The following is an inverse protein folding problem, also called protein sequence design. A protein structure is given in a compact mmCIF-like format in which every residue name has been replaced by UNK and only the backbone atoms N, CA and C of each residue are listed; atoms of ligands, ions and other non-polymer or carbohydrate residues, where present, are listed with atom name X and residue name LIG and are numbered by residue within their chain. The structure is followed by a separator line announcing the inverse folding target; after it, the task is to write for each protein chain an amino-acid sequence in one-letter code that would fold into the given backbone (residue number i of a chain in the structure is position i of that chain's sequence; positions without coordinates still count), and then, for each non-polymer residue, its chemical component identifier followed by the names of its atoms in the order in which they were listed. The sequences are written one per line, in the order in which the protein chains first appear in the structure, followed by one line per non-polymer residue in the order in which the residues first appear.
data_IF_919258101200
#
_entry.id   IF_919258101200
#
_cell.length_a   1.000
_cell.length_b   1.000
_cell.length_c   1.000
_cell.angle_alpha   90.00
_cell.angle_beta   90.00
_cell.angle_gamma   90.00
#
_symmetry.space_group_name_H-M   'P 1'
#
loop_
_entity.id
_entity.type
_entity.pdbx_description
1 polymer ?
#
# COMPACT_ATOMS: atom_id res chain seq x y z
N UNK A 1 -56.91 -12.81 -9.59
CA UNK A 1 -56.38 -12.09 -8.94
C UNK A 1 -56.08 -11.05 -9.11
N UNK A 2 -56.65 -10.17 -7.94
CA UNK A 2 -57.17 -8.78 -7.87
C UNK A 2 -55.56 -7.97 -7.54
N UNK A 3 -55.64 -6.89 -8.68
CA UNK A 3 -54.56 -6.06 -8.04
C UNK A 3 -54.54 -5.13 -7.14
N UNK A 4 -53.86 -5.40 -5.85
CA UNK A 4 -54.53 -4.39 -5.24
C UNK A 4 -53.76 -2.82 -5.37
N UNK A 5 -54.22 -1.62 -5.80
CA UNK A 5 -53.70 -0.51 -6.07
C UNK A 5 -53.41 0.00 -4.72
N UNK A 6 -52.36 0.15 -4.64
CA UNK A 6 -51.86 1.24 -3.27
C UNK A 6 -51.67 2.52 -3.40
N UNK A 7 -52.77 3.22 -2.49
CA UNK A 7 -52.92 4.52 -2.04
C UNK A 7 -51.89 5.21 -1.29
N UNK A 8 -52.15 6.46 -1.70
CA UNK A 8 -50.96 7.47 -1.27
C UNK A 8 -50.61 7.03 0.66
N UNK A 9 -51.63 6.96 1.30
CA UNK A 9 -51.84 6.59 2.41
C UNK A 9 -50.72 5.55 2.98
N UNK A 10 -51.05 4.11 2.55
CA UNK A 10 -50.06 3.10 2.77
C UNK A 10 -48.57 3.56 2.29
N UNK A 11 -48.58 4.41 1.61
CA UNK A 11 -47.06 4.34 1.27
C UNK A 11 -46.44 5.65 2.22
N UNK A 12 -47.61 6.24 2.78
CA UNK A 12 -46.88 7.33 3.75
C UNK A 12 -46.88 6.10 4.59
N UNK A 13 -46.98 5.00 4.95
CA UNK A 13 -47.32 4.27 6.35
C UNK A 13 -46.57 3.72 6.52
N UNK A 14 -46.05 2.75 5.46
CA UNK A 14 -44.48 2.23 5.28
C UNK A 14 -43.21 2.91 5.30
N UNK A 15 -43.40 4.22 5.12
CA UNK A 15 -42.33 4.96 5.14
C UNK A 15 -42.23 5.86 6.62
N UNK A 16 -42.66 5.74 7.18
CA UNK A 16 -43.01 6.06 8.67
C UNK A 16 -42.46 5.14 9.80
N UNK A 17 -43.10 3.61 9.40
CA UNK A 17 -42.77 2.69 10.00
C UNK A 17 -40.75 2.07 9.42
N UNK A 18 -40.39 2.45 8.97
CA UNK A 18 -38.57 2.58 8.77
C UNK A 18 -37.94 3.28 9.65
N UNK A 19 -38.74 4.65 10.08
CA UNK A 19 -37.85 5.33 10.92
C UNK A 19 -37.56 5.11 12.55
N UNK A 20 -37.93 4.04 13.06
CA UNK A 20 -37.59 4.44 14.44
C UNK A 20 -37.30 2.63 14.75
N UNK A 21 -36.24 2.49 15.01
CA UNK A 21 -35.65 1.72 16.38
C UNK A 21 -34.05 1.49 15.61
N UNK A 22 -33.19 2.54 15.87
CA UNK A 22 -32.00 2.69 15.91
C UNK A 22 -31.67 1.64 17.03
N UNK A 23 -31.27 0.50 16.90
CA UNK A 23 -30.63 -0.05 18.22
C UNK A 23 -29.11 -0.14 18.41
N UNK A 24 -28.62 0.55 19.21
CA UNK A 24 -27.25 0.89 19.99
C UNK A 24 -26.60 -0.59 19.79
N UNK A 25 -25.77 -1.05 18.23
CA UNK A 25 -24.69 -1.68 18.17
C UNK A 25 -23.88 -1.49 19.05
N UNK A 26 -23.60 -2.15 20.00
CA UNK A 26 -22.79 -1.65 20.87
C UNK A 26 -21.11 -2.12 20.60
N UNK A 27 -20.71 -0.94 20.10
CA UNK A 27 -19.40 -0.57 19.58
C UNK A 27 -18.15 -0.97 21.23
N UNK A 28 -18.07 -2.15 20.77
CA UNK A 28 -16.98 -2.73 21.65
C UNK A 28 -15.66 -2.29 20.47
N UNK A 29 -15.27 -0.74 21.24
CA UNK A 29 -14.15 -0.70 21.08
C UNK A 29 -12.77 -1.79 21.78
N UNK A 30 -12.14 -2.18 20.69
CA UNK A 30 -11.27 -3.10 20.81
C UNK A 30 -10.23 -2.09 20.01
N UNK A 31 -9.23 -1.49 21.55
CA UNK A 31 -8.56 -1.10 20.84
C UNK A 31 -7.26 -1.21 19.81
N UNK A 32 -7.01 -0.58 19.01
CA UNK A 32 -6.15 -0.27 18.04
C UNK A 32 -4.98 -0.41 18.46
N UNK A 33 -4.43 -1.23 19.21
CA UNK A 33 -2.99 -0.86 19.20
C UNK A 33 -2.34 -0.68 17.62
N UNK A 34 -2.28 0.63 17.92
CA UNK A 34 -1.22 1.37 16.40
C UNK A 34 -0.11 0.66 16.51
N UNK A 35 0.71 0.30 15.63
CA UNK A 35 1.41 0.12 15.11
C UNK A 35 2.16 1.33 14.64
N UNK A 36 2.58 1.52 15.25
CA UNK A 36 4.04 2.63 14.75
C UNK A 36 4.28 2.33 13.52
N UNK A 37 4.20 2.14 12.24
CA UNK A 37 4.49 2.41 10.87
C UNK A 37 5.11 3.00 10.84
N UNK A 38 6.21 3.84 11.41
CA UNK A 38 7.25 4.98 10.82
C UNK A 38 7.22 4.70 9.72
N UNK A 39 6.59 5.51 8.91
CA UNK A 39 6.41 5.38 7.66
C UNK A 39 6.99 6.89 7.05
N UNK A 40 8.26 7.03 7.21
CA UNK A 40 9.50 8.03 6.83
C UNK A 40 9.06 8.12 4.94
N UNK A 41 8.41 8.25 4.49
CA UNK A 41 8.10 8.95 3.27
C UNK A 41 8.04 9.95 3.06
N UNK A 42 9.49 10.53 3.26
CA UNK A 42 9.83 11.91 2.77
C UNK A 42 9.80 12.50 1.55
N UNK A 43 8.43 13.10 1.16
CA UNK A 43 8.55 13.29 -0.42
C UNK A 43 9.39 14.60 -0.17
N UNK A 44 10.83 14.65 -0.60
CA UNK A 44 11.00 15.98 -1.55
C UNK A 44 10.84 15.93 -2.94
N UNK A 45 10.08 16.94 -3.14
CA UNK A 45 9.81 17.72 -4.02
C UNK A 45 10.51 18.38 -4.90
N UNK A 46 11.68 17.85 -5.29
CA UNK A 46 12.97 18.32 -6.05
C UNK A 46 12.09 18.48 -7.66
N UNK A 47 11.61 19.95 -8.02
CA UNK A 47 11.95 20.07 -9.33
C UNK A 47 13.07 20.92 -9.55
N UNK A 48 14.08 20.75 -10.15
CA UNK A 48 15.33 20.43 -10.58
C UNK A 48 15.50 20.09 -12.38
N UNK A 49 15.01 20.46 -13.46
CA UNK A 49 15.68 20.22 -14.92
C UNK A 49 16.63 20.86 -15.18
N UNK A 50 18.18 20.49 -14.93
CA UNK A 50 19.53 21.06 -15.50
C UNK A 50 19.68 20.30 -16.66
N UNK A 51 19.76 21.12 -17.84
CA UNK A 51 20.07 20.46 -18.76
C UNK A 51 21.62 20.02 -19.03
N UNK A 52 22.09 19.43 -19.40
CA UNK A 52 23.43 18.65 -19.74
C UNK A 52 24.18 19.71 -21.23
N UNK A 53 24.56 20.61 -20.53
CA UNK A 53 25.57 21.17 -21.30
C UNK A 53 26.94 20.95 -21.25
N UNK A 54 27.89 20.39 -21.76
CA UNK A 54 28.66 19.39 -21.98
C UNK A 54 29.86 20.81 -22.32
N UNK A 55 30.54 21.11 -20.93
CA UNK A 55 31.14 21.83 -21.29
C UNK A 55 33.01 21.91 -20.49
N UNK A 56 33.96 21.13 -20.96
CA UNK A 56 35.17 20.89 -20.29
C UNK A 56 35.96 22.05 -20.16
N UNK A 57 36.26 21.97 -18.81
CA UNK A 57 36.63 22.95 -18.34
C UNK A 57 38.32 22.95 -18.34
N UNK A 58 39.19 23.92 -19.55
CA UNK A 58 40.37 24.16 -20.15
C UNK A 58 41.43 24.51 -18.21
N UNK A 59 42.43 23.33 -18.10
CA UNK A 59 43.34 23.34 -17.14
C UNK A 59 44.27 24.98 -16.48
N UNK A 60 43.26 25.81 -15.80
CA UNK A 60 44.29 26.83 -15.61
C UNK A 60 44.90 26.58 -14.03
N UNK A 61 46.24 26.70 -14.32
CA UNK A 61 47.16 26.39 -13.01
C UNK A 61 47.16 27.18 -11.79
N UNK A 62 45.60 27.41 -11.29
CA UNK A 62 45.81 28.82 -10.51
C UNK A 62 44.86 27.67 -9.16
N UNK A 63 44.69 26.78 -8.70
CA UNK A 63 43.90 26.26 -7.70
C UNK A 63 44.96 25.36 -6.76
N UNK A 64 45.27 26.55 -5.70
CA UNK A 64 45.88 26.00 -4.74
C UNK A 64 44.81 26.08 -3.74
N UNK A 65 44.86 25.13 -3.12
CA UNK A 65 43.73 24.65 -1.59
C UNK A 65 42.66 25.11 -2.04
N UNK A 66 41.01 24.31 -2.64
CA UNK A 66 39.95 23.99 -1.62
C UNK A 66 40.62 23.24 -0.42
N UNK A 67 40.06 23.82 0.58
CA UNK A 67 39.88 23.26 1.86
C UNK A 67 38.73 21.98 1.78
N UNK A 68 39.19 21.01 1.91
CA UNK A 68 38.07 19.65 2.09
C UNK A 68 37.41 19.92 3.29
N UNK A 69 36.11 20.50 3.46
CA UNK A 69 35.50 20.27 4.46
C UNK A 69 34.69 19.07 5.22
N UNK A 70 34.47 18.49 4.09
CA UNK A 70 33.86 16.93 4.25
C UNK A 70 35.15 16.00 4.96
N UNK A 71 36.15 16.60 5.11
CA UNK A 71 37.41 15.48 6.17
C UNK A 71 37.62 16.50 7.50
N UNK A 72 37.24 17.05 7.73
CA UNK A 72 37.22 18.26 8.98
C UNK A 72 37.05 16.96 10.16
N UNK A 73 35.63 16.08 10.39
CA UNK A 73 35.57 15.43 11.42
C UNK A 73 36.29 13.80 11.05
N UNK A 74 37.24 13.66 10.52
CA UNK A 74 38.09 12.33 9.89
C UNK A 74 39.30 12.13 10.43
N UNK A 75 39.50 11.32 11.22
CA UNK A 75 40.90 11.40 11.96
C UNK A 75 41.76 11.53 11.28
N UNK A 76 43.01 11.77 11.48
CA UNK A 76 44.19 11.93 10.65
C UNK A 76 44.85 10.72 10.09
N UNK A 77 45.20 9.94 10.59
CA UNK A 77 45.66 8.69 10.43
C UNK A 77 44.54 8.43 9.19
N UNK A 78 43.12 8.19 9.09
CA UNK A 78 42.55 8.02 7.73
C UNK A 78 43.10 8.80 6.78
N UNK A 79 42.90 9.79 6.51
CA UNK A 79 43.17 11.31 5.60
C UNK A 79 44.73 10.46 4.76
N UNK A 80 45.43 10.29 6.09
CA UNK A 80 47.07 10.21 5.76
C UNK A 80 47.13 8.64 4.89
N UNK A 81 46.13 7.82 5.31
CA UNK A 81 45.93 6.40 4.34
C UNK A 81 45.13 6.96 3.05
N UNK A 82 44.22 7.58 2.90
CA UNK A 82 43.53 7.82 2.14
C UNK A 82 42.50 6.19 2.03
N UNK A 83 42.06 5.57 3.26
CA UNK A 83 41.24 4.57 3.23
C UNK A 83 40.82 4.45 4.76
N UNK A 84 39.42 4.06 5.04
CA UNK A 84 39.16 3.87 5.95
C UNK A 84 38.78 2.30 6.19
N UNK A 85 38.99 2.09 7.41
CA UNK A 85 39.22 0.61 7.51
C UNK A 85 37.61 -0.05 8.53
N UNK A 86 37.35 -1.11 8.11
CA UNK A 86 35.95 -1.44 9.22
C UNK A 86 36.41 -1.93 10.72
N UNK A 87 35.48 -1.97 11.50
CA UNK A 87 36.20 -2.73 13.09
C UNK A 87 36.42 -3.34 12.97
N UNK A 88 36.46 -4.62 12.45
CA UNK A 88 37.31 -5.50 12.02
C UNK A 88 38.41 -6.03 11.19
N UNK A 89 38.99 -4.68 10.66
CA UNK A 89 39.81 -4.52 9.43
C UNK A 89 39.29 -5.39 8.19
N UNK A 90 38.45 -5.53 8.17
CA UNK A 90 38.08 -6.75 6.85
C UNK A 90 37.40 -6.00 5.31
N UNK A 91 36.70 -4.67 5.56
CA UNK A 91 36.66 -3.93 4.91
C UNK A 91 37.10 -2.82 4.97
N UNK A 92 37.96 -2.25 3.24
CA UNK A 92 38.21 -1.15 2.91
C UNK A 92 37.61 0.31 2.17
N UNK A 93 37.01 1.27 2.48
CA UNK A 93 36.60 1.91 1.85
C UNK A 93 37.56 3.56 1.81
N UNK A 94 37.85 3.52 0.10
CA UNK A 94 38.44 4.75 -0.14
C UNK A 94 37.95 5.64 -0.11
N UNK A 95 39.11 6.69 0.77
CA UNK A 95 38.49 7.95 0.94
C UNK A 95 38.38 9.04 -0.58
N UNK A 96 39.44 8.51 -1.66
CA UNK A 96 39.07 9.00 -2.87
C UNK A 96 38.35 8.39 -4.02
N UNK A 97 37.78 8.84 -5.34
CA UNK A 97 36.81 8.42 -5.76
C UNK A 97 37.68 7.40 -6.82
N UNK A 98 37.30 6.34 -7.19
CA UNK A 98 37.83 5.39 -8.38
C UNK A 98 37.90 6.44 -9.30
N UNK A 99 39.66 5.88 -9.82
CA UNK A 99 40.09 6.95 -11.29
C UNK A 99 38.62 6.41 -12.33
N UNK A 100 38.28 7.45 -12.72
CA UNK A 100 37.00 7.67 -13.94
C UNK A 100 37.81 7.39 -15.70
N UNK A 101 39.16 6.97 -15.86
CA UNK A 101 39.61 6.91 -16.99
C UNK A 101 39.68 4.95 -16.96
N UNK A 102 39.29 3.97 -16.26
CA UNK A 102 39.02 2.28 -16.16
C UNK A 102 38.21 2.15 -17.00
N UNK A 103 38.43 1.00 -17.72
CA UNK A 103 37.42 -0.10 -18.81
C UNK A 103 36.25 -0.54 -17.19
N UNK A 104 35.03 -0.32 -17.63
CA UNK A 104 34.09 -0.51 -16.56
C UNK A 104 34.40 -2.23 -16.10
N UNK A 105 33.65 -2.32 -15.68
CA UNK A 105 34.25 -4.03 -15.29
C UNK A 105 33.04 -4.54 -15.89
N UNK A 106 33.05 -5.72 -16.35
CA UNK A 106 32.10 -6.86 -16.46
C UNK A 106 31.06 -6.34 -16.10
N UNK A 107 30.74 -6.89 -14.70
CA UNK A 107 29.72 -6.86 -14.17
C UNK A 107 28.91 -5.34 -13.89
N UNK A 108 29.24 -4.45 -14.02
CA UNK A 108 28.53 -3.03 -14.27
C UNK A 108 28.09 -3.00 -15.61
N UNK A 109 28.63 -3.58 -16.74
CA UNK A 109 27.69 -3.25 -18.16
C UNK A 109 26.30 -3.86 -18.09
N UNK A 110 25.63 -2.85 -17.80
CA UNK A 110 24.24 -3.14 -17.89
C UNK A 110 24.03 -3.72 -19.40
N UNK A 111 23.79 -4.82 -19.38
CA UNK A 111 23.69 -5.46 -21.38
C UNK A 111 22.25 -5.93 -21.29
N UNK A 112 20.94 -5.47 -20.74
CA UNK A 112 19.79 -5.90 -20.55
C UNK A 112 18.98 -4.76 -20.48
N UNK A 113 18.23 -4.30 -21.40
CA UNK A 113 16.85 -2.95 -21.43
C UNK A 113 16.33 -2.83 -20.37
N UNK A 114 16.14 -2.36 -19.39
CA UNK A 114 14.97 -1.59 -18.86
C UNK A 114 13.63 -1.80 -19.27
N UNK A 115 12.75 -2.52 -18.50
CA UNK A 115 11.40 -2.81 -19.43
C UNK A 115 10.74 -3.73 -18.83
N UNK A 116 9.98 -4.07 -19.24
CA UNK A 116 8.74 -5.29 -18.83
C UNK A 116 9.33 -6.78 -20.02
N UNK A 117 9.60 -7.73 -18.66
CA UNK A 117 9.73 -8.84 -19.10
C UNK A 117 8.70 -9.95 -19.52
N UNK A 118 8.59 -11.09 -20.40
CA UNK A 118 7.66 -11.96 -20.50
C UNK A 118 6.38 -11.30 -21.21
N UNK A 119 4.98 -12.19 -20.60
CA UNK A 119 3.90 -11.52 -20.32
C UNK A 119 3.43 -10.41 -19.81
N UNK A 120 4.36 -9.60 -19.39
CA UNK A 120 4.08 -8.26 -19.04
C UNK A 120 4.43 -7.43 -20.53
N UNK A 121 5.12 -7.85 -21.29
CA UNK A 121 5.33 -6.94 -23.05
C UNK A 121 4.03 -6.52 -23.40
N UNK A 122 3.05 -7.95 -23.50
CA UNK A 122 1.94 -7.95 -24.35
C UNK A 122 0.61 -7.38 -23.52
N UNK A 123 0.82 -6.59 -22.18
CA UNK A 123 -0.45 -6.19 -21.41
C UNK A 123 -0.29 -4.50 -21.39
N UNK A 124 -2.16 -4.62 -22.18
CA UNK A 124 -2.06 -3.15 -22.71
C UNK A 124 -2.78 -2.25 -21.53
N UNK A 125 -3.36 -2.90 -20.65
CA UNK A 125 -4.55 -2.02 -20.22
C UNK A 125 -4.00 -1.99 -18.54
N UNK A 126 -4.25 -0.99 -17.79
CA UNK A 126 -3.87 -1.01 -16.28
C UNK A 126 -4.43 -2.67 -15.82
N UNK A 127 -5.47 -2.71 -15.74
CA UNK A 127 -6.26 -4.59 -15.44
C UNK A 127 -5.31 -5.18 -15.71
N UNK A 128 -4.79 -5.52 -16.97
CA UNK A 128 -4.14 -6.58 -17.15
C UNK A 128 -2.67 -6.91 -16.62
N UNK A 129 -2.28 -5.47 -16.75
CA UNK A 129 -0.89 -4.87 -15.78
C UNK A 129 -1.26 -5.48 -13.87
N UNK A 130 -2.21 -4.83 -13.71
CA UNK A 130 -2.85 -5.40 -12.24
C UNK A 130 -2.94 -6.77 -11.98
N UNK A 131 -3.27 -7.51 -12.63
CA UNK A 131 -3.68 -9.52 -12.99
C UNK A 131 -2.15 -10.04 -12.79
N UNK A 132 -1.21 -9.32 -13.00
CA UNK A 132 -0.35 -10.04 -13.27
C UNK A 132 0.56 -9.76 -12.18
N UNK A 133 0.42 -8.54 -11.14
CA UNK A 133 0.99 -8.32 -9.93
C UNK A 133 0.10 -9.00 -9.36
N UNK A 134 -1.29 -9.48 -8.77
CA UNK A 134 -1.83 -9.89 -8.29
C UNK A 134 -2.88 -11.07 -8.45
N UNK A 135 -2.62 -12.29 -9.21
CA UNK A 135 -3.16 -12.84 -9.61
C UNK A 135 -4.26 -14.22 -9.08
N UNK A 136 -5.22 -14.11 -9.57
CA UNK A 136 -6.68 -14.65 -9.27
C UNK A 136 -5.88 -15.91 -7.96
N UNK A 137 -5.26 -16.57 -8.00
CA UNK A 137 -4.95 -17.77 -7.63
C UNK A 137 -4.22 -17.34 -5.65
N UNK A 138 -3.70 -15.91 -6.08
CA UNK A 138 -2.96 -15.64 -5.09
C UNK A 138 -4.24 -14.85 -4.28
N UNK A 139 -5.14 -14.84 -4.65
CA UNK A 139 -6.87 -13.67 -4.00
C UNK A 139 -7.23 -14.75 -3.64
N UNK A 140 -7.24 -15.64 -3.90
CA UNK A 140 -8.24 -16.88 -3.79
C UNK A 140 -8.06 -17.66 -2.29
N UNK A 141 -6.36 -17.94 -2.10
CA UNK A 141 -5.99 -18.12 -1.20
C UNK A 141 -6.28 -17.18 -0.41
N UNK A 142 -6.20 -15.90 -0.24
CA UNK A 142 -6.71 -14.85 0.75
C UNK A 142 -8.22 -14.61 0.62
N UNK A 143 -8.79 -15.23 0.52
CA UNK A 143 -10.19 -15.57 0.18
C UNK A 143 -10.42 -16.69 1.30
N UNK A 144 -9.58 -17.60 0.77
CA UNK A 144 -9.99 -19.09 2.00
C UNK A 144 -9.70 -18.85 3.03
N UNK A 145 -8.14 -17.93 3.46
CA UNK A 145 -7.85 -17.87 5.08
C UNK A 145 -8.79 -16.96 5.50
N UNK A 146 -8.96 -15.45 4.92
CA UNK A 146 -9.94 -14.75 5.42
C UNK A 146 -11.37 -15.71 5.69
N UNK A 147 -11.74 -16.36 5.14
CA UNK A 147 -13.24 -17.37 5.14
C UNK A 147 -12.69 -18.25 6.15
N UNK A 148 -11.75 -19.02 7.05
CA UNK A 148 -11.46 -19.83 7.84
C UNK A 148 -11.47 -18.71 9.13
N UNK A 149 -11.12 -17.69 9.23
CA UNK A 149 -10.64 -16.57 10.61
C UNK A 149 -12.51 -16.03 10.65
N UNK A 150 -13.03 -16.01 9.38
CA UNK A 150 -15.02 -15.70 9.54
C UNK A 150 -15.50 -16.53 10.17
N UNK A 151 -15.44 -17.93 9.91
CA UNK A 151 -16.15 -19.20 10.95
C UNK A 151 -15.53 -19.07 12.12
N UNK A 152 -14.41 -18.81 12.37
CA UNK A 152 -13.84 -18.72 13.71
C UNK A 152 -14.61 -17.95 15.14
N UNK A 153 -14.84 -16.95 14.15
CA UNK A 153 -15.37 -15.70 15.04
C UNK A 153 -17.65 -15.67 14.81
N UNK A 154 -17.27 -16.41 13.88
CA UNK A 154 -19.01 -16.13 13.65
C UNK A 154 -19.86 -16.45 14.80
N UNK A 155 -19.55 -17.03 16.02
CA UNK A 155 -20.52 -17.28 16.78
C UNK A 155 -20.35 -15.98 18.14
N UNK A 156 -19.55 -15.02 17.61
CA UNK A 156 -19.54 -13.59 18.29
C UNK A 156 -20.66 -13.04 17.91
N UNK A 157 -21.01 -13.26 16.80
CA UNK A 157 -22.42 -12.09 15.64
C UNK A 157 -23.74 -12.87 16.23
N UNK A 158 -24.58 -12.02 16.80
CA UNK A 158 -25.64 -12.37 16.93
C UNK A 158 -26.65 -12.69 15.16
N UNK A 159 -26.40 -12.20 15.00
CA UNK A 159 -27.10 -11.96 12.94
C UNK A 159 -26.25 -12.64 11.97
N UNK A 160 -26.07 -13.84 11.51
CA UNK A 160 -25.45 -14.60 10.97
C UNK A 160 -25.30 -13.85 9.61
N UNK A 161 -26.26 -12.79 8.99
CA UNK A 161 -26.04 -11.99 7.87
C UNK A 161 -24.58 -11.28 7.80
N UNK A 162 -24.28 -10.81 9.40
CA UNK A 162 -23.38 -9.72 9.60
C UNK A 162 -22.17 -10.37 9.37
N UNK A 163 -21.50 -11.79 9.88
CA UNK A 163 -20.93 -12.68 9.36
C UNK A 163 -20.81 -13.72 8.11
N UNK A 164 -21.48 -13.14 6.87
CA UNK A 164 -20.91 -14.26 5.94
C UNK A 164 -19.78 -13.98 5.14
N UNK A 165 -19.47 -15.76 4.78
CA UNK A 165 -18.00 -15.99 4.01
C UNK A 165 -18.01 -14.39 3.02
N UNK A 166 -16.67 -14.65 2.07
CA UNK A 166 -16.47 -13.53 1.37
C UNK A 166 -15.96 -14.41 -0.08
N UNK A 167 -16.50 -13.78 -1.08
CA UNK A 167 -15.66 -14.46 -2.55
C UNK A 167 -14.88 -13.71 -3.16
N UNK A 168 -13.90 -14.06 -4.28
CA UNK A 168 -12.92 -13.06 -5.45
C UNK A 168 -13.74 -11.97 -5.29
N UNK A 169 -14.82 -11.83 -5.82
CA UNK A 169 -15.34 -10.91 -6.37
C UNK A 169 -15.66 -9.50 -5.09
N UNK A 170 -15.42 -10.02 -4.15
CA UNK A 170 -16.11 -8.97 -3.08
C UNK A 170 -14.77 -8.64 -2.79
N UNK A 171 -13.42 -9.51 -2.83
CA UNK A 171 -12.65 -9.03 -2.17
C UNK A 171 -12.17 -8.26 -3.10
N UNK A 172 -11.72 -8.45 -4.52
CA UNK A 172 -11.89 -7.53 -5.70
C UNK A 172 -12.26 -6.02 -5.60
N UNK A 173 -13.70 -6.42 -5.14
CA UNK A 173 -14.54 -5.30 -5.00
C UNK A 173 -13.81 -3.85 -3.35
N UNK A 174 -13.37 -5.07 -2.77
CA UNK A 174 -12.67 -4.28 -1.22
C UNK A 174 -11.48 -3.46 -2.15
N UNK A 175 -10.74 -4.42 -3.02
CA UNK A 175 -9.24 -3.70 -3.09
C UNK A 175 -9.82 -2.63 -4.13
N UNK A 176 -10.59 -2.49 -4.68
CA UNK A 176 -11.05 -1.55 -5.87
C UNK A 176 -11.31 -0.23 -5.04
N UNK A 177 -12.45 -0.16 -4.13
CA UNK A 177 -12.60 0.91 -2.79
C UNK A 177 -11.30 1.32 -2.13
N UNK A 178 -10.17 0.71 -1.59
CA UNK A 178 -8.80 0.76 -1.51
C UNK A 178 -8.13 1.86 -1.80
N UNK A 179 -8.24 1.76 -3.42
CA UNK A 179 -7.39 2.08 -4.82
C UNK A 179 -8.52 3.57 -4.90
N UNK A 180 -9.16 3.64 -4.68
CA UNK A 180 -10.45 4.58 -5.22
C UNK A 180 -10.12 5.87 -3.79
N UNK A 181 -10.41 5.24 -2.99
CA UNK A 181 -9.71 6.07 -1.65
C UNK A 181 -8.03 6.72 -1.98
N UNK A 182 -7.49 5.97 -1.91
CA UNK A 182 -6.03 6.31 -2.59
C UNK A 182 -6.12 7.44 -3.89
N UNK A 183 -6.77 7.59 -4.40
CA UNK A 183 -7.29 8.14 -5.74
C UNK A 183 -7.76 9.58 -5.08
N UNK A 184 -8.89 10.21 -3.81
CA UNK A 184 -9.16 10.82 -3.24
C UNK A 184 -8.38 11.15 -2.42
N UNK A 185 -7.05 10.59 -2.20
CA UNK A 185 -6.22 11.43 -1.14
C UNK A 185 -6.73 11.04 0.15
N UNK A 186 -8.04 10.27 0.04
CA UNK A 186 -8.65 9.96 1.77
C UNK A 186 -7.99 9.03 2.50
N UNK A 187 -6.54 8.89 2.56
CA UNK A 187 -6.48 7.81 3.87
C UNK A 187 -6.24 8.29 5.07
N UNK A 188 -6.55 9.33 5.32
CA UNK A 188 -6.95 10.11 6.66
C UNK A 188 -8.66 10.41 6.92
N UNK A 189 -9.28 10.16 5.94
CA UNK A 189 -10.96 10.66 6.00
C UNK A 189 -11.74 9.47 6.86
N UNK A 190 -13.07 10.23 7.19
CA UNK A 190 -13.71 9.54 8.07
C UNK A 190 -14.65 8.47 6.79
N UNK A 191 -14.57 7.09 7.04
CA UNK A 191 -15.41 6.15 6.59
C UNK A 191 -16.81 7.09 6.27
N UNK A 192 -17.34 7.50 6.75
CA UNK A 192 -18.57 7.88 7.12
C UNK A 192 -18.65 8.70 6.04
N UNK A 193 -17.65 9.87 5.81
CA UNK A 193 -18.17 10.83 4.88
C UNK A 193 -17.66 10.27 3.53
N UNK A 194 -17.33 9.14 3.03
CA UNK A 194 -17.84 8.21 1.45
C UNK A 194 -18.74 7.36 1.65
N UNK A 195 -19.78 6.81 2.59
CA UNK A 195 -20.87 6.33 2.59
C UNK A 195 -22.03 7.78 2.86
N UNK A 196 -21.89 9.06 3.20
CA UNK A 196 -22.86 9.75 3.59
C UNK A 196 -23.98 9.94 2.69
N UNK A 197 -25.10 9.49 2.92
CA UNK A 197 -26.19 10.11 2.09
C UNK A 197 -27.09 11.72 1.85
N UNK A 198 -26.03 12.08 2.35
CA UNK A 198 -26.43 13.90 2.34
C UNK A 198 -25.92 14.47 1.15
N UNK A 199 -25.93 13.58 0.41
CA UNK A 199 -25.40 13.77 -1.19
C UNK A 199 -23.41 14.53 -1.36
N UNK A 200 -23.08 14.45 -0.37
CA UNK A 200 -21.30 14.14 -0.50
C UNK A 200 -20.64 13.18 -0.21
N UNK A 201 -21.68 11.88 -0.30
CA UNK A 201 -20.87 10.35 0.01
C UNK A 201 -20.55 10.36 -1.29
N UNK A 202 -19.42 9.42 -1.94
CA UNK A 202 -19.79 8.02 -3.17
C UNK A 202 -20.79 7.32 -3.38
N UNK A 203 -21.05 7.65 -4.40
CA UNK A 203 -22.26 6.83 -4.88
C UNK A 203 -21.28 5.18 -5.57
N UNK A 204 -20.21 5.19 -5.83
CA UNK A 204 -18.96 3.49 -5.86
C UNK A 204 -19.11 3.89 -4.63
N UNK A 205 -19.07 3.91 -3.40
CA UNK A 205 -18.72 3.14 -2.18
C UNK A 205 -19.97 2.91 -1.85
N UNK A 206 -20.83 3.67 -2.08
CA UNK A 206 -22.30 3.34 -1.42
C UNK A 206 -22.91 1.92 -2.30
N UNK A 207 -22.97 1.87 -3.74
CA UNK A 207 -23.01 0.92 -4.99
C UNK A 207 -21.96 -0.39 -4.58
N UNK A 208 -20.96 -0.15 -4.19
CA UNK A 208 -20.23 -1.25 -4.20
C UNK A 208 -20.37 -2.63 -2.77
N UNK A 209 -20.56 -1.75 -2.19
CA UNK A 209 -20.66 -3.02 -0.72
C UNK A 209 -21.09 -1.65 0.67
N UNK A 210 -21.56 -2.05 1.48
CA UNK A 210 -22.20 -1.00 2.88
C UNK A 210 -20.91 -0.98 3.57
N UNK A 211 -20.73 0.34 4.35
CA UNK A 211 -20.32 0.82 5.33
C UNK A 211 -19.61 -0.51 6.55
N UNK A 212 -20.71 -0.98 6.80
CA UNK A 212 -20.14 -2.38 8.10
C UNK A 212 -20.32 -3.26 7.71
N UNK A 213 -20.31 -3.54 6.33
CA UNK A 213 -19.57 -5.07 5.36
C UNK A 213 -17.99 -4.85 4.79
N UNK A 214 -17.50 -3.25 4.52
CA UNK A 214 -16.47 -2.63 4.21
C UNK A 214 -15.04 -3.22 5.63
N UNK A 215 -15.79 -2.54 6.49
CA UNK A 215 -15.17 -2.44 8.05
C UNK A 215 -14.73 -3.70 8.19
N UNK A 216 -15.81 -4.84 8.57
CA UNK A 216 -15.90 -6.23 8.48
C UNK A 216 -14.70 -7.12 7.94
N UNK A 217 -14.65 -6.83 6.30
CA UNK A 217 -13.90 -7.67 5.38
C UNK A 217 -12.50 -6.81 5.73
N UNK A 218 -12.52 -5.65 6.01
CA UNK A 218 -10.96 -5.36 6.50
C UNK A 218 -10.80 -5.69 7.82
N UNK A 219 -11.11 -6.11 9.08
CA UNK A 219 -10.93 -6.43 10.00
C UNK A 219 -10.55 -8.44 9.51
N UNK A 220 -11.18 -8.49 9.22
CA UNK A 220 -11.38 -10.26 9.19
C UNK A 220 -10.33 -10.66 7.87
N UNK A 221 -9.94 -9.36 7.11
CA UNK A 221 -8.87 -9.78 6.09
C UNK A 221 -7.65 -10.70 6.59
N UNK A 222 -7.22 -12.02 5.91
CA UNK A 222 -5.96 -12.58 6.32
C UNK A 222 -5.20 -13.08 5.35
N UNK A 223 -3.72 -13.32 5.04
CA UNK A 223 -2.92 -13.84 4.51
C UNK A 223 -1.99 -14.89 4.11
N UNK A 224 -2.41 -15.98 5.07
CA UNK A 224 -2.00 -16.92 5.72
C UNK A 224 -3.24 -17.98 6.92
N UNK A 225 -2.90 -19.17 6.75
CA UNK A 225 -3.26 -20.34 7.52
C UNK A 225 -3.15 -20.07 9.03
N UNK A 226 -3.96 -19.51 10.06
CA UNK A 226 -3.91 -20.03 11.16
C UNK A 226 -3.42 -20.62 11.88
N UNK A 227 -3.49 -22.27 10.83
CA UNK A 227 -3.74 -23.52 11.54
C UNK A 227 -2.01 -23.67 11.56
N UNK A 228 -1.14 -22.81 9.91
CA UNK A 228 0.11 -23.19 10.13
C UNK A 228 1.07 -22.95 11.06
N UNK A 229 1.00 -21.98 11.87
CA UNK A 229 1.51 -21.40 13.01
C UNK A 229 1.78 -22.52 14.26
N UNK A 230 0.71 -23.21 14.28
CA UNK A 230 1.27 -24.25 15.30
C UNK A 230 2.42 -25.08 15.58
N UNK A 231 2.80 -25.54 13.95
CA UNK A 231 3.51 -26.42 13.69
C UNK A 231 5.56 -26.32 13.85
N UNK A 232 5.28 -24.95 14.01
CA UNK A 232 7.21 -24.45 14.44
C UNK A 232 7.21 -24.70 15.60
N UNK A 233 6.98 -25.22 16.06
CA UNK A 233 7.22 -25.83 17.85
C UNK A 233 7.75 -27.01 18.01
N UNK A 234 8.80 -28.39 17.37
CA UNK A 234 9.31 -29.40 17.38
C UNK A 234 10.88 -29.60 17.44
#
# INVERSE_FOLDING_TARGET
MSRMRLDAANIEKILHEDEIEGEECSEIEDYLEIDEHDSNSCQSSEEDCTEFVSSNPVPTSDNLFHRRTDLDNVPLKYIRQGQYLSKNGAVKWNIEEPPRSVRTRSHNIITERPGPINEAKDAQTSLECWVLMYPDNVLEQCVVYTNIYITAIQNKFQRERDCLPTDLIELKALLGLLYYFGTLRGAHLNTNDFWATDGTGSDICIATMSRQRFHFLLRCLRFDDIYSSTKTAE
#
